data_IF_021898236408
#
_entry.id   IF_021898236408
#
_cell.length_a   1.000
_cell.length_b   1.000
_cell.length_c   1.000
_cell.angle_alpha   90.00
_cell.angle_beta   90.00
_cell.angle_gamma   90.00
#
_symmetry.space_group_name_H-M   'P 1'
#
loop_
_entity.id
_entity.type
_entity.pdbx_description
1 polymer ?
#
# COMPACT_ATOMS: atom_id res chain seq x y z
N UNK A 1 12.72 -8.39 12.72
CA UNK A 1 11.91 -7.95 13.18
C UNK A 1 10.50 -8.13 12.59
N UNK A 2 10.01 -8.78 13.81
CA UNK A 2 8.42 -9.04 14.06
C UNK A 2 7.81 -8.16 13.47
N UNK A 3 7.27 -7.90 12.11
CA UNK A 3 6.32 -6.75 12.31
C UNK A 3 4.94 -7.64 11.80
N UNK A 4 4.11 -7.84 12.42
CA UNK A 4 2.43 -7.80 12.83
C UNK A 4 2.02 -6.87 13.71
N UNK A 5 1.30 -6.41 12.82
CA UNK A 5 0.32 -5.35 13.46
C UNK A 5 -1.25 -5.36 13.48
N UNK A 6 -2.09 -4.77 14.42
CA UNK A 6 -3.60 -5.05 14.08
C UNK A 6 -4.49 -3.72 15.12
N UNK A 7 -5.48 -3.70 14.31
CA UNK A 7 -6.46 -3.07 15.16
C UNK A 7 -7.52 -3.00 13.98
N UNK A 8 -8.74 -2.35 15.00
CA UNK A 8 -9.90 -2.76 14.55
C UNK A 8 -10.12 -3.98 13.39
N UNK A 9 -9.93 -4.95 13.78
CA UNK A 9 -10.37 -6.45 13.02
C UNK A 9 -9.26 -6.18 11.81
N UNK A 10 -7.94 -5.25 11.61
CA UNK A 10 -7.16 -5.39 10.32
C UNK A 10 -5.82 -5.98 10.99
N UNK A 11 -5.48 -6.95 10.48
CA UNK A 11 -3.80 -7.30 10.58
C UNK A 11 -2.68 -7.05 9.69
N UNK A 12 -1.72 -6.77 10.10
CA UNK A 12 -0.75 -6.62 8.63
C UNK A 12 0.51 -7.43 9.31
N UNK A 13 0.96 -8.03 8.47
CA UNK A 13 1.85 -9.21 8.28
C UNK A 13 2.78 -9.28 6.83
N UNK A 14 4.15 -9.79 7.39
CA UNK A 14 4.69 -10.18 5.64
C UNK A 14 4.06 -10.80 5.26
N UNK A 15 4.76 -11.10 4.14
CA UNK A 15 4.44 -12.00 2.92
C UNK A 15 4.60 -13.60 2.89
N UNK A 16 4.06 -14.71 3.07
CA UNK A 16 4.17 -16.03 3.23
C UNK A 16 4.24 -16.57 2.21
N UNK A 17 4.98 -17.75 1.96
CA UNK A 17 4.41 -18.36 0.82
C UNK A 17 3.56 -19.32 0.30
N UNK A 18 2.41 -19.36 1.21
CA UNK A 18 1.33 -19.96 1.39
C UNK A 18 0.17 -18.58 0.96
N UNK A 19 0.67 -17.48 0.68
CA UNK A 19 -0.11 -16.55 0.13
C UNK A 19 -0.29 -16.20 -1.07
N UNK A 20 0.66 -17.19 -2.19
CA UNK A 20 0.71 -16.91 -3.55
C UNK A 20 -0.52 -17.28 -3.91
N UNK A 21 -1.37 -18.02 -3.66
CA UNK A 21 -2.83 -18.54 -4.25
C UNK A 21 -3.80 -17.08 -4.38
N UNK A 22 -4.03 -17.18 -2.63
CA UNK A 22 -4.77 -15.57 -2.10
C UNK A 22 -4.34 -14.80 -2.26
N UNK A 23 -3.08 -14.04 -2.90
CA UNK A 23 -3.01 -12.88 -3.65
C UNK A 23 -3.56 -13.11 -5.48
N UNK A 24 -3.10 -14.45 -5.81
CA UNK A 24 -3.39 -14.85 -7.60
C UNK A 24 -5.14 -14.09 -7.53
N UNK A 25 -5.70 -14.39 -6.37
CA UNK A 25 -7.50 -14.68 -6.47
C UNK A 25 -7.89 -13.50 -6.32
N UNK A 26 -7.36 -12.49 -5.26
CA UNK A 26 -7.57 -11.56 -4.75
C UNK A 26 -7.15 -10.21 -6.18
N UNK A 27 -6.23 -10.62 -6.57
CA UNK A 27 -5.75 -9.77 -7.89
C UNK A 27 -6.70 -10.10 -8.84
N UNK A 28 -7.12 -10.71 -8.94
CA UNK A 28 -7.96 -11.53 -10.35
C UNK A 28 -9.11 -10.81 -10.13
N UNK A 29 -9.76 -11.07 -8.99
CA UNK A 29 -11.16 -10.52 -8.80
C UNK A 29 -11.08 -9.13 -8.91
N UNK A 30 -9.98 -8.16 -8.91
CA UNK A 30 -9.92 -6.79 -8.45
C UNK A 30 -9.43 -6.02 -9.61
N UNK A 31 -8.86 -6.44 -10.74
CA UNK A 31 -8.04 -5.98 -12.20
C UNK A 31 -8.85 -5.58 -12.48
N UNK A 32 -10.41 -4.92 -12.75
CA UNK A 32 -10.80 -3.53 -13.34
C UNK A 32 -11.09 -2.47 -12.46
N UNK A 33 -10.77 -2.91 -10.81
CA UNK A 33 -10.36 -1.62 -9.84
C UNK A 33 -9.10 -1.19 -9.63
N UNK A 34 -8.31 -2.00 -10.04
CA UNK A 34 -6.34 -1.52 -9.60
C UNK A 34 -5.48 -1.28 -11.23
N UNK A 35 -5.81 -2.31 -11.84
CA UNK A 35 -4.85 -2.01 -13.00
C UNK A 35 -5.40 -0.14 -13.57
N UNK A 36 -6.52 -0.20 -13.66
CA UNK A 36 -6.07 2.01 -13.58
C UNK A 36 -5.14 2.91 -13.47
N UNK A 37 -4.63 2.40 -12.14
CA UNK A 37 -4.19 2.70 -11.23
C UNK A 37 -2.39 2.14 -11.05
N UNK A 38 -2.80 1.13 -11.02
CA UNK A 38 -1.24 -0.17 -10.83
C UNK A 38 -1.00 -0.21 -11.93
N UNK A 39 0.22 -0.35 -12.65
CA UNK A 39 0.81 -0.47 -14.06
C UNK A 39 1.03 -2.39 -14.32
N UNK A 40 1.16 -2.55 -13.06
CA UNK A 40 2.14 -4.46 -12.51
C UNK A 40 0.69 -5.36 -12.83
N UNK A 41 -0.78 -4.56 -12.85
CA UNK A 41 -2.17 -5.09 -12.73
C UNK A 41 -2.47 -5.11 -13.76
N UNK A 42 -2.30 -6.46 -14.71
CA UNK A 42 -2.49 -6.65 -15.67
C UNK A 42 -3.58 -7.59 -16.41
N UNK A 43 -4.33 -7.46 -17.32
CA UNK A 43 -5.24 -8.52 -17.83
C UNK A 43 -5.14 -9.93 -17.52
N UNK A 44 -3.54 -10.45 -18.14
CA UNK A 44 -2.64 -11.78 -18.17
C UNK A 44 -2.07 -11.90 -16.60
N UNK A 45 -2.75 -10.95 -15.66
CA UNK A 45 -1.89 -11.65 -14.27
C UNK A 45 -2.14 -13.01 -13.99
N UNK A 46 -0.92 -13.75 -13.84
CA UNK A 46 -1.04 -14.69 -13.58
C UNK A 46 -0.60 -15.81 -12.39
N UNK A 47 -0.52 -16.74 -11.66
CA UNK A 47 0.25 -17.35 -10.74
C UNK A 47 1.26 -17.32 -10.29
N UNK A 48 2.13 -17.23 -11.63
CA UNK A 48 3.39 -16.64 -11.56
C UNK A 48 3.74 -15.46 -11.28
N UNK A 49 3.12 -14.33 -11.72
CA UNK A 49 3.39 -13.56 -11.25
C UNK A 49 3.10 -13.45 -9.90
N UNK A 50 2.10 -13.60 -9.28
CA UNK A 50 1.94 -13.34 -7.56
C UNK A 50 3.30 -14.46 -6.46
N UNK A 51 3.57 -15.77 -7.45
CA UNK A 51 5.03 -16.26 -6.68
C UNK A 51 6.22 -15.33 -6.83
N UNK A 52 6.48 -14.84 -8.30
CA UNK A 52 7.57 -13.77 -8.41
C UNK A 52 7.54 -12.46 -7.54
N UNK A 53 6.32 -11.75 -6.79
CA UNK A 53 6.25 -10.85 -6.17
C UNK A 53 6.25 -11.29 -4.81
N UNK A 54 5.84 -13.14 -3.92
CA UNK A 54 5.79 -12.94 -3.14
C UNK A 54 7.45 -13.62 -2.73
N UNK A 55 8.06 -13.97 -3.38
CA UNK A 55 9.37 -14.60 -3.28
C UNK A 55 10.33 -13.49 -3.14
N UNK A 56 10.50 -12.38 -4.26
CA UNK A 56 10.78 -11.07 -3.78
C UNK A 56 11.03 -10.21 -2.96
N UNK A 57 10.03 -10.83 -1.78
CA UNK A 57 9.40 -10.06 -1.13
C UNK A 57 10.48 -9.34 0.26
N UNK A 58 10.99 -11.27 0.34
CA UNK A 58 12.21 -11.06 1.49
C UNK A 58 13.36 -10.67 1.48
N UNK A 59 13.58 -10.47 0.44
CA UNK A 59 14.98 -9.57 -0.14
C UNK A 59 14.62 -8.53 -0.24
N UNK A 60 13.58 -7.33 -0.93
CA UNK A 60 13.23 -6.46 -0.84
C UNK A 60 13.19 -5.77 0.73
N UNK A 61 12.80 -6.75 1.99
CA UNK A 61 12.79 -6.04 2.95
C UNK A 61 14.29 -5.92 3.32
N UNK A 62 14.99 -7.60 3.52
CA UNK A 62 16.69 -7.09 3.66
C UNK A 62 17.32 -6.34 3.19
N UNK A 63 16.80 -5.50 1.87
CA UNK A 63 17.87 -4.63 1.08
C UNK A 63 17.09 -3.49 1.63
N UNK A 64 16.20 -3.02 2.22
CA UNK A 64 14.92 -2.05 2.55
C UNK A 64 14.63 -1.35 1.28
N UNK A 65 14.48 -2.13 0.22
CA UNK A 65 13.76 -1.30 -1.06
C UNK A 65 12.62 -0.94 -1.19
N UNK A 66 12.03 -2.15 -0.24
CA UNK A 66 10.61 -2.05 -0.34
C UNK A 66 9.80 -2.88 0.87
N UNK A 67 8.83 -2.67 1.82
CA UNK A 67 8.30 -2.91 2.91
C UNK A 67 7.05 -3.21 3.16
N UNK A 68 6.73 -4.57 2.26
CA UNK A 68 5.10 -4.63 1.86
C UNK A 68 4.47 -5.77 2.91
N UNK A 69 3.26 -5.08 3.31
CA UNK A 69 2.94 -6.04 4.23
C UNK A 69 1.31 -6.86 3.25
N UNK A 70 0.93 -7.91 3.68
CA UNK A 70 -0.46 -8.56 3.64
C UNK A 70 -1.53 -7.52 4.27
N UNK A 71 -2.15 -7.29 3.87
CA UNK A 71 -3.52 -6.99 4.59
C UNK A 71 -4.49 -7.86 5.18
N UNK A 72 -4.74 -8.03 6.36
CA UNK A 72 -5.41 -9.96 6.19
C UNK A 72 -6.54 -9.39 7.43
N UNK A 73 -7.66 -10.32 7.40
CA UNK A 73 -9.13 -9.91 8.67
C UNK A 73 -8.55 -10.57 9.97
N UNK A 74 -8.52 -10.13 10.95
CA UNK A 74 -7.74 -9.94 12.35
C UNK A 74 -7.96 -11.78 12.61
N UNK A 75 -9.49 -11.74 12.22
CA UNK A 75 -10.67 -12.70 13.31
C UNK A 75 -9.91 -14.10 12.26
N UNK A 76 -10.39 -14.37 10.87
CA UNK A 76 -10.30 -15.45 10.14
C UNK A 76 -9.25 -15.33 9.60
N UNK A 77 -8.18 -14.36 9.22
CA UNK A 77 -6.66 -14.78 8.67
C UNK A 77 -7.36 -13.92 7.57
N UNK A 78 -8.12 -13.86 6.21
CA UNK A 78 -8.40 -13.55 5.15
C UNK A 78 -8.00 -12.73 4.67
N UNK A 79 -7.61 -13.08 3.25
CA UNK A 79 -6.20 -12.40 2.62
C UNK A 79 -7.24 -10.47 2.24
N UNK A 80 -7.25 -9.86 2.41
CA UNK A 80 -7.88 -8.21 1.98
C UNK A 80 -7.24 -7.38 1.05
N UNK A 81 -6.00 -7.62 0.73
CA UNK A 81 -4.76 -6.85 0.10
C UNK A 81 -4.12 -6.73 0.63
N UNK A 82 -2.99 -5.17 -0.23
CA UNK A 82 -1.32 -5.26 0.46
C UNK A 82 -1.58 -3.56 0.56
N UNK A 83 -0.58 -3.40 1.41
CA UNK A 83 0.15 -2.22 1.65
C UNK A 83 2.11 -1.99 1.95
N UNK A 84 2.74 -1.06 1.69
CA UNK A 84 3.46 -0.59 1.97
C UNK A 84 4.23 0.73 1.65
N UNK A 85 5.80 0.39 2.15
CA UNK A 85 6.55 1.57 1.79
C UNK A 85 7.70 1.17 0.71
N UNK A 86 7.44 2.03 0.16
CA UNK A 86 8.45 2.27 -1.01
C UNK A 86 9.10 3.36 -1.36
N UNK A 87 9.98 3.66 -2.35
CA UNK A 87 11.25 4.76 -2.90
C UNK A 87 11.00 5.98 -2.02
N UNK A 88 11.88 4.95 -0.58
CA UNK A 88 12.91 5.55 0.30
C UNK A 88 13.82 6.79 -0.08
N UNK A 89 13.48 8.17 0.44
CA UNK A 89 14.46 8.86 0.39
C UNK A 89 15.18 9.08 1.80
N UNK A 90 16.31 8.23 1.95
CA UNK A 90 17.33 8.14 3.08
C UNK A 90 18.01 9.66 3.50
N UNK A 91 18.14 10.44 2.22
CA UNK A 91 18.99 11.90 2.88
C UNK A 91 18.06 12.74 3.82
N UNK A 92 16.56 12.69 3.07
CA UNK A 92 15.14 13.33 3.65
C UNK A 92 14.66 12.79 4.82
N UNK A 93 15.05 11.28 4.62
CA UNK A 93 13.85 10.09 5.77
C UNK A 93 12.34 10.28 5.13
N UNK A 94 11.79 9.55 4.13
CA UNK A 94 10.88 9.74 3.52
C UNK A 94 10.74 8.63 2.61
N UNK A 95 9.27 8.14 2.90
CA UNK A 95 9.36 7.25 1.51
C UNK A 95 7.67 7.19 1.38
N UNK A 96 7.27 7.04 -0.03
CA UNK A 96 6.36 6.67 -0.39
C UNK A 96 5.59 5.82 0.16
N UNK A 97 3.72 5.40 0.87
CA UNK A 97 2.94 4.46 0.75
C UNK A 97 2.19 4.27 -0.12
N UNK A 98 1.99 3.23 -0.35
CA UNK A 98 1.06 2.47 -1.66
C UNK A 98 -0.02 1.05 -0.73
N UNK A 99 -1.02 1.28 -1.34
CA UNK A 99 -1.46 -0.13 -0.72
C UNK A 99 -2.95 0.18 -1.72
N UNK A 100 -3.52 -1.76 -1.68
CA UNK A 100 -4.78 -1.88 -2.46
C UNK A 100 -5.55 -2.82 -1.64
N UNK A 101 -7.09 -2.97 -1.98
CA UNK A 101 -7.85 -4.04 -1.44
C UNK A 101 -9.01 -4.90 -2.49
N UNK A 102 -8.91 -5.81 -1.99
CA UNK A 102 -9.31 -6.95 -3.37
C UNK A 102 -10.78 -5.96 -3.15
N UNK A 103 -11.54 -6.57 -4.22
CA UNK A 103 -13.11 -5.79 -4.48
C UNK A 103 -14.00 -6.15 -3.61
N UNK A 104 -14.06 -7.70 -3.37
CA UNK A 104 -14.87 -8.26 -2.41
C UNK A 104 -14.77 -7.29 -0.87
N UNK A 105 -13.71 -7.24 -0.60
CA UNK A 105 -13.45 -6.35 0.89
C UNK A 105 -13.28 -4.89 0.99
N UNK A 106 -13.61 -4.51 -0.53
CA UNK A 106 -13.56 -3.02 -0.32
C UNK A 106 -14.56 -1.75 0.24
N UNK A 107 -14.54 -0.98 0.25
CA UNK A 107 -15.35 -0.13 1.47
C UNK A 107 -15.46 -0.29 3.00
N UNK A 108 -14.82 -1.50 3.00
CA UNK A 108 -14.57 -2.27 5.01
C UNK A 108 -13.86 -1.59 5.76
N UNK A 109 -12.77 -0.43 5.50
CA UNK A 109 -12.43 0.87 6.51
C UNK A 109 -10.64 -0.34 6.32
N UNK A 110 -10.29 -1.19 5.54
CA UNK A 110 -8.89 -1.90 5.51
C UNK A 110 -8.42 -1.10 5.05
N UNK A 111 -8.58 -0.59 4.04
CA UNK A 111 -7.19 0.19 3.59
C UNK A 111 -7.12 1.66 4.11
N UNK A 112 -7.42 2.17 4.90
CA UNK A 112 -7.75 3.25 5.83
C UNK A 112 -6.89 2.41 7.18
N UNK A 113 -7.24 1.41 8.11
CA UNK A 113 -6.90 1.26 8.61
C UNK A 113 -5.23 0.51 8.86
N UNK A 114 -5.03 -0.12 7.45
CA UNK A 114 -3.85 -0.35 6.91
C UNK A 114 -2.84 0.50 6.36
N UNK A 115 -3.11 1.22 6.42
CA UNK A 115 -2.74 2.50 5.57
C UNK A 115 -2.15 3.41 7.09
N UNK A 116 -2.82 3.72 8.15
CA UNK A 116 -2.78 4.35 9.49
C UNK A 116 -1.71 3.81 10.19
N UNK A 117 -1.85 2.04 10.22
CA UNK A 117 -0.39 1.39 10.82
C UNK A 117 0.99 1.21 9.99
N UNK A 118 0.94 1.28 9.21
CA UNK A 118 2.03 1.32 8.06
C UNK A 118 2.30 2.90 8.05
N UNK A 119 1.61 3.86 8.15
CA UNK A 119 2.40 5.40 8.67
C UNK A 119 2.93 5.38 9.86
N UNK A 120 2.35 4.78 10.81
CA UNK A 120 2.92 4.61 12.26
C UNK A 120 3.98 3.48 12.47
N UNK A 121 3.90 2.67 11.51
CA UNK A 121 5.38 2.13 11.54
C UNK A 121 6.52 2.71 11.18
N UNK A 122 6.57 2.99 9.49
CA UNK A 122 6.80 4.39 9.24
C UNK A 122 7.82 5.37 10.14
N UNK A 123 6.69 5.83 10.56
CA UNK A 123 6.90 7.08 11.31
C UNK A 123 7.94 6.89 12.83
N UNK A 124 7.27 5.73 13.34
CA UNK A 124 7.93 5.63 14.78
C UNK A 124 8.83 4.62 14.91
N UNK A 125 9.19 3.42 13.93
CA UNK A 125 9.65 2.39 13.81
C UNK A 125 11.18 2.31 13.24
N UNK A 126 10.79 3.29 11.70
CA UNK A 126 11.67 3.83 11.14
C UNK A 126 12.64 4.96 10.99
N UNK A 127 11.73 5.32 12.49
CA UNK A 127 12.18 6.93 11.94
C UNK A 127 12.08 7.74 10.94
N UNK A 128 10.96 7.61 10.29
CA UNK A 128 10.98 8.41 9.14
C UNK A 128 10.18 9.77 9.42
N UNK A 129 10.97 10.88 8.61
CA UNK A 129 10.03 11.94 9.16
C UNK A 129 8.65 12.49 8.22
N UNK A 130 8.31 11.76 7.65
CA UNK A 130 7.57 12.09 6.30
C UNK A 130 7.05 10.75 5.88
N UNK A 131 5.87 10.61 5.47
CA UNK A 131 5.23 9.40 4.66
C UNK A 131 4.49 10.36 3.29
N UNK A 132 4.28 9.96 2.24
CA UNK A 132 4.27 10.18 0.98
C UNK A 132 2.87 9.45 0.49
N UNK A 133 1.85 9.84 -0.07
CA UNK A 133 0.65 9.14 -0.64
C UNK A 133 0.19 9.67 -1.86
N UNK A 134 0.55 9.30 -3.24
CA UNK A 134 0.74 10.08 -4.19
C UNK A 134 -0.86 9.27 -4.64
N UNK A 135 -1.58 9.78 -5.42
CA UNK A 135 -3.30 8.90 -5.53
C UNK A 135 -3.33 9.97 -7.22
N UNK A 136 -3.41 9.02 -8.45
CA UNK A 136 -3.57 9.84 -9.84
C UNK A 136 -5.21 10.78 -9.42
N UNK A 137 -4.82 11.88 -9.73
CA UNK A 137 -6.00 12.69 -10.01
C UNK A 137 -7.38 12.39 -10.14
N UNK A 138 -7.74 11.37 -10.93
CA UNK A 138 -9.14 10.48 -11.10
C UNK A 138 -9.04 9.37 -10.29
N UNK A 139 -8.01 9.02 -9.26
CA UNK A 139 -8.43 7.85 -8.38
C UNK A 139 -9.18 8.51 -7.02
N UNK A 140 -10.07 8.69 -6.87
CA UNK A 140 -10.90 9.49 -5.73
C UNK A 140 -10.95 8.60 -4.55
N UNK A 141 -10.91 7.37 -4.79
CA UNK A 141 -11.14 6.25 -3.69
C UNK A 141 -9.64 6.06 -2.90
N UNK A 142 -9.01 6.21 -3.37
CA UNK A 142 -7.14 6.28 -3.16
C UNK A 142 -7.25 7.66 -2.60
N UNK A 143 -7.65 8.88 -3.06
CA UNK A 143 -7.48 10.01 -2.21
C UNK A 143 -8.92 10.36 -0.51
N UNK A 144 -9.80 9.48 -0.75
CA UNK A 144 -10.58 9.38 0.27
C UNK A 144 -10.06 9.00 1.39
N UNK A 145 -9.06 7.93 1.12
CA UNK A 145 -8.19 6.99 1.93
C UNK A 145 -7.08 7.88 2.67
N UNK A 146 -6.28 8.74 1.70
CA UNK A 146 -5.55 9.67 2.49
C UNK A 146 -5.99 10.38 3.26
N UNK A 147 -6.88 11.00 2.85
CA UNK A 147 -7.95 12.06 3.77
C UNK A 147 -8.70 11.64 5.19
N UNK A 148 -9.30 9.97 5.00
CA UNK A 148 -9.41 9.89 6.17
C UNK A 148 -8.62 8.80 7.69
N UNK A 149 -7.20 8.84 6.87
CA UNK A 149 -6.22 8.76 7.86
C UNK A 149 -5.47 9.95 8.31
N UNK A 150 -6.17 11.33 7.85
CA UNK A 150 -5.61 12.46 8.41
C UNK A 150 -4.24 13.08 7.64
N UNK A 151 -3.75 12.43 6.16
CA UNK A 151 -3.13 12.91 5.86
C UNK A 151 -3.41 14.28 5.12
N UNK A 152 -2.56 15.30 5.24
CA UNK A 152 -2.47 16.75 4.73
C UNK A 152 -2.53 16.41 3.61
N UNK A 153 -3.72 17.26 1.97
CA UNK A 153 -3.15 17.32 1.42
C UNK A 153 -2.22 18.88 1.15
N UNK A 154 -1.76 18.49 0.02
CA UNK A 154 -0.38 19.66 -0.68
C UNK A 154 -0.65 20.16 -1.76
N UNK A 155 -1.04 19.11 -2.65
CA UNK A 155 -1.00 20.11 -3.51
C UNK A 155 -0.81 18.65 -5.16
N UNK A 156 -1.04 19.18 -6.51
CA UNK A 156 -0.91 18.72 -7.74
C UNK A 156 0.17 18.65 -8.10
N UNK A 157 0.64 17.69 -8.20
CA UNK A 157 2.24 17.65 -8.97
C UNK A 157 1.69 16.71 -10.53
N UNK A 158 1.89 17.45 -11.02
CA UNK A 158 2.36 17.11 -12.70
C UNK A 158 2.68 16.04 -13.33
N UNK A 159 2.44 15.60 -14.23
CA UNK A 159 2.92 14.40 -15.01
C UNK A 159 3.36 13.64 -13.45
N UNK A 160 3.07 13.32 -12.66
CA UNK A 160 4.25 12.26 -11.10
C UNK A 160 4.10 11.10 -11.32
N UNK A 161 3.14 10.59 -12.29
CA UNK A 161 2.75 9.01 -12.39
C UNK A 161 3.05 9.06 -13.77
N UNK A 162 3.43 7.25 -14.16
CA UNK A 162 3.54 7.15 -15.08
C UNK A 162 2.66 5.61 -15.31
N UNK A 163 1.32 5.82 -15.50
CA UNK A 163 0.44 4.68 -16.00
C UNK A 163 -0.18 4.06 -17.15
N UNK A 164 0.03 2.95 -17.09
CA UNK A 164 0.47 2.67 -18.64
C UNK A 164 1.01 3.51 -19.72
N UNK A 165 2.35 3.80 -19.38
CA UNK A 165 3.28 4.36 -20.38
C UNK A 165 2.14 5.94 -20.35
N UNK A 166 1.54 6.37 -20.14
CA UNK A 166 1.30 7.57 -20.00
C UNK A 166 1.33 8.43 -18.81
N UNK A 167 1.42 9.82 -18.63
CA UNK A 167 1.67 10.54 -18.04
C UNK A 167 0.60 10.90 -16.87
N UNK A 168 0.71 11.02 -16.02
CA UNK A 168 -0.81 11.38 -15.06
C UNK A 168 -0.28 12.44 -13.74
N UNK A 169 -0.96 13.54 -13.51
CA UNK A 169 -0.92 13.89 -12.66
C UNK A 169 -1.40 13.23 -11.19
N UNK A 170 -0.80 13.55 -9.94
CA UNK A 170 -0.83 13.13 -8.79
C UNK A 170 -1.37 13.81 -7.85
N UNK A 171 -2.59 13.48 -7.12
CA UNK A 171 -2.68 14.29 -5.70
C UNK A 171 -1.73 13.69 -4.97
N UNK A 172 -1.24 14.77 -3.81
CA UNK A 172 0.00 14.40 -3.10
C UNK A 172 -0.45 14.51 -1.88
N UNK A 173 -0.35 13.93 -0.91
CA UNK A 173 -0.57 13.75 0.48
C UNK A 173 0.38 13.43 1.62
N UNK A 174 0.55 13.65 2.73
CA UNK A 174 1.63 13.47 3.34
C UNK A 174 1.01 13.57 4.99
N UNK A 175 1.77 12.34 6.06
CA UNK A 175 1.79 12.58 7.03
C UNK A 175 2.98 12.55 7.85
N UNK A 176 2.80 13.42 9.27
CA UNK A 176 4.21 13.10 9.61
C UNK A 176 3.59 12.75 11.22
N UNK A 177 4.61 12.81 12.06
CA UNK A 177 4.37 12.39 13.32
C UNK A 177 3.53 12.83 14.15
N UNK A 178 3.54 14.57 14.25
CA UNK A 178 2.02 15.23 14.11
C UNK A 178 1.15 14.81 13.81
N UNK A 179 0.76 14.55 12.81
CA UNK A 179 -0.67 14.11 12.18
C UNK A 179 -1.33 13.09 12.53
N UNK A 180 -0.58 11.78 13.62
CA UNK A 180 -1.14 10.65 14.19
C UNK A 180 -0.48 11.02 15.79
N UNK A 181 -0.91 12.13 16.23
CA UNK A 181 -0.25 11.98 17.40
C UNK A 181 0.63 10.53 18.19
N UNK A 182 1.87 10.75 17.18
CA UNK A 182 2.91 9.81 17.46
C UNK A 182 4.18 10.69 17.88
#
# INVERSE_FOLDING_TARGET
MEAEFSRDGISLRRYQVADIPLLYEAVRESISDISPWMPWCHSDYSMEDSKAWVISRDEAWVNEVELSFVITDAQTGAFLGAVGLNQFNRDHQFANLGYWVRRSRARGGAATTATLLTARFGLRTLGLQRIEILAAVGNRASQRVAEKVGAKKEGVLRNRLSLHGLPHDAMMYSLIAADLNV
#
